data_IF_628167117680
#
_entry.id   IF_628167117680
#
_cell.length_a   1.000
_cell.length_b   1.000
_cell.length_c   1.000
_cell.angle_alpha   90.00
_cell.angle_beta   90.00
_cell.angle_gamma   90.00
#
_symmetry.space_group_name_H-M   'P 1'
#
loop_
_entity.id
_entity.type
_entity.pdbx_description
1 polymer ?
#
# COMPACT_ATOMS: atom_id res chain seq x y z
N UNK A 1 50.07 -11.95 48.32
CA UNK A 1 49.63 -11.96 47.17
C UNK A 1 50.18 -12.65 45.66
N UNK A 2 49.37 -13.58 45.75
CA UNK A 2 49.65 -14.64 44.75
C UNK A 2 48.77 -14.72 43.57
N UNK A 3 49.46 -14.30 42.43
CA UNK A 3 49.27 -14.65 41.20
C UNK A 3 48.61 -15.76 40.57
N UNK A 4 47.41 -16.02 40.90
CA UNK A 4 47.17 -17.22 40.06
C UNK A 4 47.05 -17.66 38.61
N UNK A 5 48.12 -18.34 38.13
CA UNK A 5 48.47 -18.10 36.60
C UNK A 5 47.72 -19.40 35.95
N UNK A 6 46.66 -18.38 34.88
CA UNK A 6 45.33 -19.56 34.33
C UNK A 6 46.23 -20.13 33.57
N UNK A 7 46.14 -21.84 33.15
CA UNK A 7 46.70 -21.91 32.28
C UNK A 7 46.49 -22.06 31.09
N UNK A 8 47.61 -21.88 29.89
CA UNK A 8 47.14 -21.35 28.68
C UNK A 8 46.82 -22.30 27.98
N UNK A 9 46.41 -23.28 28.41
CA UNK A 9 45.83 -24.09 27.09
C UNK A 9 43.74 -24.04 27.90
N UNK A 10 43.49 -23.17 28.51
CA UNK A 10 41.96 -22.23 29.30
C UNK A 10 41.83 -21.09 28.09
N UNK A 11 43.01 -20.68 28.04
CA UNK A 11 42.63 -19.42 27.44
C UNK A 11 42.53 -19.56 26.07
N UNK A 12 42.97 -20.58 25.26
CA UNK A 12 43.03 -20.92 24.10
C UNK A 12 41.57 -21.46 23.50
N UNK A 13 41.37 -22.82 24.25
CA UNK A 13 40.06 -23.33 24.37
C UNK A 13 38.76 -22.25 24.82
N UNK A 14 38.60 -20.73 25.33
CA UNK A 14 37.91 -19.69 25.52
C UNK A 14 38.14 -18.84 24.63
N UNK A 15 39.08 -18.63 24.09
CA UNK A 15 39.71 -18.14 22.83
C UNK A 15 38.69 -18.70 21.36
N UNK A 16 38.90 -19.91 20.98
CA UNK A 16 38.14 -20.65 19.70
C UNK A 16 36.43 -20.90 20.31
N UNK A 17 35.89 -20.95 21.40
CA UNK A 17 34.70 -21.17 21.56
C UNK A 17 34.17 -19.54 21.33
N UNK A 18 34.73 -18.45 21.76
CA UNK A 18 34.46 -17.39 21.96
C UNK A 18 34.65 -16.66 19.86
N UNK A 19 35.25 -17.13 19.40
CA UNK A 19 35.02 -16.74 17.72
C UNK A 19 34.52 -17.72 17.07
N UNK A 20 34.24 -19.04 17.33
CA UNK A 20 33.32 -20.19 17.26
C UNK A 20 31.65 -19.52 17.07
N UNK A 21 31.44 -18.80 18.53
CA UNK A 21 30.15 -17.75 19.22
C UNK A 21 30.02 -17.21 18.13
N UNK A 22 30.88 -16.09 17.98
CA UNK A 22 31.05 -15.00 17.37
C UNK A 22 30.94 -14.88 16.03
N UNK A 23 31.44 -16.01 15.07
CA UNK A 23 30.84 -16.46 13.21
C UNK A 23 29.50 -17.34 13.52
N UNK A 24 29.45 -17.55 14.70
CA UNK A 24 28.18 -18.30 14.19
C UNK A 24 26.82 -16.90 15.06
N UNK A 25 26.82 -15.84 15.44
CA UNK A 25 26.29 -15.20 15.49
C UNK A 25 26.23 -13.90 14.05
N UNK A 26 27.47 -13.92 13.81
CA UNK A 26 27.64 -13.22 12.16
C UNK A 26 27.11 -13.97 11.25
N UNK A 27 26.90 -15.29 11.25
CA UNK A 27 26.22 -15.84 10.02
C UNK A 27 25.22 -15.97 10.52
N UNK A 28 23.98 -15.93 11.25
CA UNK A 28 22.96 -15.94 11.89
C UNK A 28 22.14 -14.57 11.34
N UNK A 29 22.75 -13.23 11.45
CA UNK A 29 22.26 -12.05 11.84
C UNK A 29 22.27 -11.54 10.12
N UNK A 30 22.67 -11.85 9.22
CA UNK A 30 22.31 -11.84 7.55
C UNK A 30 20.90 -12.70 7.08
N UNK A 31 21.35 -14.24 7.92
CA UNK A 31 20.32 -14.99 7.38
C UNK A 31 18.82 -14.60 8.22
N UNK A 32 18.73 -14.15 9.14
CA UNK A 32 17.80 -13.82 9.91
C UNK A 32 16.99 -12.40 9.10
N UNK A 33 17.94 -11.77 8.49
CA UNK A 33 17.74 -10.55 7.95
C UNK A 33 16.89 -10.32 6.60
N UNK A 34 17.64 -11.74 5.84
CA UNK A 34 16.92 -12.06 4.29
C UNK A 34 15.97 -12.99 4.57
N UNK A 35 15.81 -13.83 5.75
CA UNK A 35 14.04 -14.12 6.12
C UNK A 35 13.45 -13.23 6.33
N UNK A 36 13.58 -12.19 6.93
CA UNK A 36 12.32 -11.41 7.19
C UNK A 36 12.21 -10.47 6.36
N UNK A 37 13.35 -10.28 5.51
CA UNK A 37 12.67 -8.94 3.94
C UNK A 37 12.09 -10.02 2.85
N UNK A 38 11.92 -11.29 2.85
CA UNK A 38 11.20 -12.02 2.25
C UNK A 38 9.96 -12.44 2.47
N UNK A 39 9.95 -12.42 4.04
CA UNK A 39 8.40 -12.06 4.20
C UNK A 39 7.96 -10.94 4.42
N UNK A 40 8.18 -10.11 4.46
CA UNK A 40 7.46 -8.92 4.26
C UNK A 40 7.61 -8.69 2.62
N UNK A 41 8.42 -8.86 1.73
CA UNK A 41 8.49 -8.83 0.46
C UNK A 41 7.08 -9.83 -0.26
N UNK A 42 6.60 -10.86 0.03
CA UNK A 42 5.91 -11.74 -0.17
C UNK A 42 4.48 -11.72 0.17
N UNK A 43 4.77 -10.80 1.54
CA UNK A 43 3.02 -10.10 2.31
C UNK A 43 3.13 -8.99 1.42
N UNK A 44 3.66 -8.03 1.09
CA UNK A 44 3.56 -7.00 -0.14
C UNK A 44 2.66 -7.36 -1.78
N UNK A 45 3.53 -8.61 -1.65
CA UNK A 45 3.13 -8.77 -3.04
C UNK A 45 1.61 -9.49 -2.98
N UNK A 46 1.60 -10.49 -2.10
CA UNK A 46 0.25 -10.84 -1.81
C UNK A 46 -0.83 -9.34 -1.41
N UNK A 47 -0.43 -8.73 -0.95
CA UNK A 47 -1.11 -7.55 -0.68
C UNK A 47 -1.94 -6.26 -1.98
N UNK A 48 -0.70 -6.51 -2.94
CA UNK A 48 -1.00 -6.23 -4.49
C UNK A 48 -1.55 -6.94 -5.06
N UNK A 49 -1.88 -8.13 -5.34
CA UNK A 49 -2.50 -9.18 -5.99
C UNK A 49 -4.24 -8.65 -5.09
N UNK A 50 -4.27 -8.72 -3.43
CA UNK A 50 -5.66 -8.44 -3.19
C UNK A 50 -6.12 -6.98 -3.73
N UNK A 51 -5.40 -6.23 -3.42
CA UNK A 51 -5.77 -4.86 -4.31
C UNK A 51 -6.19 -4.64 -5.85
N UNK A 52 -5.81 -5.63 -6.39
CA UNK A 52 -5.83 -5.58 -8.44
C UNK A 52 -7.52 -6.83 -7.97
N UNK A 53 -7.47 -7.79 -7.50
CA UNK A 53 -8.66 -8.64 -7.71
C UNK A 53 -9.83 -7.55 -6.94
N UNK A 54 -10.05 -7.18 -5.93
CA UNK A 54 -10.91 -6.36 -4.70
C UNK A 54 -10.75 -5.23 -6.00
N UNK A 55 -10.29 -4.39 -6.87
CA UNK A 55 -10.49 -3.42 -7.48
C UNK A 55 -11.37 -3.88 -8.66
N UNK A 56 -10.87 -5.05 -9.29
CA UNK A 56 -11.42 -5.80 -10.86
C UNK A 56 -12.47 -5.63 -10.39
N UNK A 57 -13.53 -7.14 -9.08
CA UNK A 57 -14.87 -6.93 -8.85
C UNK A 57 -15.25 -5.67 -8.45
N UNK A 58 -14.38 -4.91 -7.85
CA UNK A 58 -15.47 -3.73 -7.81
C UNK A 58 -15.79 -3.20 -8.85
N UNK A 59 -15.04 -2.52 -9.43
CA UNK A 59 -15.04 -2.04 -10.59
C UNK A 59 -16.23 -2.80 -11.88
N UNK A 60 -16.12 -3.60 -11.67
CA UNK A 60 -17.30 -4.45 -12.31
C UNK A 60 -18.46 -4.47 -12.28
N UNK A 61 -18.84 -4.66 -10.92
CA UNK A 61 -19.91 -4.92 -9.95
C UNK A 61 -20.55 -2.82 -10.02
N UNK A 62 -19.92 -2.03 -9.77
CA UNK A 62 -20.23 -0.44 -9.27
C UNK A 62 -20.44 0.04 -11.12
N UNK A 63 -19.81 -0.97 -11.93
CA UNK A 63 -20.01 -0.29 -13.30
C UNK A 63 -21.60 -0.78 -13.67
N UNK A 64 -21.62 -1.85 -13.27
CA UNK A 64 -23.18 -2.71 -13.31
C UNK A 64 -24.04 -1.80 -12.77
N UNK A 65 -24.23 -1.71 -11.47
CA UNK A 65 -25.09 -0.77 -10.20
C UNK A 65 -25.10 0.22 -11.32
N UNK A 66 -24.38 1.04 -11.63
CA UNK A 66 -24.52 2.50 -11.81
C UNK A 66 -25.06 2.59 -13.45
N UNK A 67 -25.13 1.80 -14.41
CA UNK A 67 -25.67 1.64 -15.50
C UNK A 67 -26.96 1.84 -15.53
N UNK A 68 -27.73 1.40 -14.59
CA UNK A 68 -29.13 2.01 -14.34
C UNK A 68 -29.59 3.27 -13.89
N UNK A 69 -28.68 3.80 -12.90
CA UNK A 69 -28.80 4.92 -11.87
C UNK A 69 -28.70 5.94 -13.08
N UNK A 70 -29.62 6.65 -12.99
CA UNK A 70 -29.96 7.92 -14.13
C UNK A 70 -29.93 8.88 -13.09
N UNK A 71 -29.12 9.75 -13.98
CA UNK A 71 -28.37 11.36 -12.78
C UNK A 71 -27.03 11.37 -12.31
N UNK A 72 -25.58 12.42 -12.75
CA UNK A 72 -24.54 11.96 -12.09
C UNK A 72 -25.09 11.78 -10.69
N UNK A 73 -25.73 13.02 -9.69
CA UNK A 73 -25.79 13.56 -8.41
C UNK A 73 -25.81 11.81 -7.66
N UNK A 74 -27.25 11.12 -8.18
CA UNK A 74 -27.47 9.58 -7.78
C UNK A 74 -26.27 8.89 -7.77
N UNK A 75 -25.47 8.66 -8.85
CA UNK A 75 -24.48 7.48 -9.32
C UNK A 75 -23.22 8.19 -8.46
N UNK A 76 -22.68 9.45 -7.84
CA UNK A 76 -22.18 9.58 -7.30
C UNK A 76 -22.29 9.69 -5.43
N UNK A 77 -23.59 9.66 -4.88
CA UNK A 77 -23.94 9.30 -3.55
C UNK A 77 -24.00 8.00 -3.49
N UNK A 78 -24.13 6.86 -4.50
CA UNK A 78 -24.57 5.39 -4.88
C UNK A 78 -22.83 4.66 -4.57
N UNK A 79 -21.79 5.91 -5.42
CA UNK A 79 -20.42 5.47 -5.00
C UNK A 79 -19.81 5.83 -3.67
N UNK A 80 -20.27 7.01 -3.28
CA UNK A 80 -19.83 7.05 -2.05
C UNK A 80 -20.53 6.18 -0.58
N UNK A 81 -21.62 5.85 -0.55
CA UNK A 81 -22.48 4.98 0.40
C UNK A 81 -21.72 3.20 -0.22
N UNK A 82 -21.29 2.98 -0.92
CA UNK A 82 -20.78 1.87 -1.32
C UNK A 82 -19.38 1.77 -0.89
N UNK A 83 -18.79 2.53 -1.26
CA UNK A 83 -17.19 2.49 -0.89
C UNK A 83 -16.78 3.03 0.58
N UNK A 84 -17.88 4.10 1.21
CA UNK A 84 -17.24 4.49 2.79
C UNK A 84 -16.95 3.02 3.41
N UNK A 85 -18.14 2.06 3.74
CA UNK A 85 -17.71 1.50 4.78
C UNK A 85 -15.98 0.44 4.69
N UNK A 86 -16.14 0.23 3.46
CA UNK A 86 -15.14 -1.32 3.03
C UNK A 86 -13.60 -0.54 3.48
N UNK A 87 -13.26 -1.89 4.12
CA UNK A 87 -11.76 -2.13 5.07
C UNK A 87 -11.55 -3.39 4.87
N UNK A 88 -10.12 -3.57 4.23
CA UNK A 88 -9.87 -5.09 3.67
C UNK A 88 -8.51 -5.53 4.08
N UNK A 89 -7.37 -4.60 4.86
CA UNK A 89 -6.55 -5.43 5.08
C UNK A 89 -6.42 -5.29 7.06
N UNK A 90 -5.49 -5.98 7.50
CA UNK A 90 -5.51 -6.65 8.89
C UNK A 90 -5.47 -4.78 9.85
N UNK A 91 -4.96 -4.37 9.42
CA UNK A 91 -4.49 -3.23 10.31
C UNK A 91 -5.79 -1.98 9.65
N UNK A 92 -6.52 -1.74 8.49
CA UNK A 92 -7.68 -1.39 8.27
C UNK A 92 -7.14 0.07 7.67
N UNK A 93 -6.15 -0.16 6.90
CA UNK A 93 -5.78 0.24 5.70
C UNK A 93 -6.21 0.27 4.30
N UNK A 94 -6.45 -0.93 4.06
CA UNK A 94 -7.12 -0.73 2.87
C UNK A 94 -8.71 -0.50 2.55
N UNK A 95 -8.73 0.54 1.22
CA UNK A 95 -9.65 1.31 1.20
C UNK A 95 -10.01 1.81 -0.37
N UNK A 96 -11.07 2.15 -0.69
CA UNK A 96 -11.51 2.77 -1.97
C UNK A 96 -10.98 4.18 -2.35
N UNK A 97 -11.04 4.47 -3.39
CA UNK A 97 -10.79 6.02 -3.90
C UNK A 97 -11.43 5.67 -5.30
N UNK A 98 -12.50 7.21 -5.82
CA UNK A 98 -13.06 6.80 -7.07
C UNK A 98 -13.04 8.53 -7.45
N UNK A 99 -12.27 8.44 -8.81
CA UNK A 99 -12.03 9.89 -9.45
C UNK A 99 -12.55 9.73 -10.90
N UNK A 100 -12.88 10.54 -11.24
CA UNK A 100 -13.05 11.04 -12.89
C UNK A 100 -12.15 11.21 -13.28
N UNK A 101 -11.89 10.80 -14.71
CA UNK A 101 -10.66 11.16 -15.51
C UNK A 101 -9.75 12.45 -15.62
N UNK A 102 -10.71 13.52 -15.06
CA UNK A 102 -10.28 15.28 -14.70
C UNK A 102 -9.89 15.32 -13.65
N UNK A 103 -9.33 14.64 -13.09
CA UNK A 103 -9.11 14.20 -11.42
C UNK A 103 -10.17 15.26 -10.45
N UNK A 104 -11.26 14.73 -10.54
CA UNK A 104 -12.71 15.22 -9.80
C UNK A 104 -12.59 14.06 -8.52
N UNK A 105 -12.79 14.46 -7.34
CA UNK A 105 -12.57 13.36 -6.76
C UNK A 105 -14.34 12.93 -6.50
N UNK A 106 -14.70 11.64 -6.76
CA UNK A 106 -15.93 11.21 -6.81
C UNK A 106 -16.16 11.05 -5.33
N UNK A 107 -15.75 9.96 -4.56
CA UNK A 107 -15.39 9.17 -3.99
C UNK A 107 -14.25 9.06 -2.82
N UNK A 108 -14.02 8.94 -1.56
CA UNK A 108 -13.31 8.87 -1.12
C UNK A 108 -13.55 7.91 0.69
N UNK A 109 -13.11 6.67 0.98
CA UNK A 109 -13.86 5.85 1.86
C UNK A 109 -13.23 6.32 2.99
N UNK A 110 -11.51 6.86 3.02
CA UNK A 110 -11.60 7.92 4.06
C UNK A 110 -11.46 9.34 4.57
N UNK A 111 -10.96 10.18 3.68
CA UNK A 111 -10.60 11.34 3.23
C UNK A 111 -11.78 12.04 2.77
N UNK A 112 -13.43 12.09 3.48
CA UNK A 112 -14.15 12.72 2.82
C UNK A 112 -14.22 14.25 2.45
N UNK A 113 -13.80 15.22 3.15
CA UNK A 113 -13.29 16.16 2.47
C UNK A 113 -12.61 16.33 1.09
N UNK A 114 -12.14 15.18 0.69
CA UNK A 114 -11.97 15.36 -0.77
C UNK A 114 -12.94 15.53 -1.46
N UNK A 115 -13.62 14.82 -1.53
CA UNK A 115 -15.30 14.80 -2.51
C UNK A 115 -15.92 15.83 -3.07
N UNK A 116 -15.51 16.10 -4.30
CA UNK A 116 -16.22 17.28 -5.52
C UNK A 116 -14.95 17.76 -5.38
N UNK A 117 -13.83 17.86 -4.64
CA UNK A 117 -12.54 18.66 -5.24
C UNK A 117 -11.97 18.05 -6.51
N UNK A 118 -11.07 19.53 -7.66
CA UNK A 118 -10.38 18.53 -8.38
C UNK A 118 -9.01 18.90 -7.71
N UNK A 119 -8.19 17.77 -8.04
CA UNK A 119 -6.56 17.24 -7.43
C UNK A 119 -6.04 17.62 -8.44
N UNK A 120 -6.54 17.54 -9.87
CA UNK A 120 -6.15 17.79 -11.16
C UNK A 120 -4.11 18.65 -10.44
N UNK A 121 -3.71 19.59 -10.17
CA UNK A 121 -2.83 20.23 -9.32
C UNK A 121 -1.99 19.83 -8.43
N UNK A 122 -2.92 18.43 -7.47
CA UNK A 122 -2.33 18.12 -6.06
C UNK A 122 -0.83 17.27 -6.56
N UNK A 123 0.43 17.38 -5.59
CA UNK A 123 1.35 17.24 -5.63
C UNK A 123 1.35 16.47 -4.06
N UNK A 124 1.96 14.85 -4.54
CA UNK A 124 2.59 14.29 -3.13
C UNK A 124 3.58 14.88 -2.63
N UNK A 125 3.99 14.01 -1.20
CA UNK A 125 5.05 14.36 -0.75
C UNK A 125 6.57 14.60 -1.51
N UNK A 126 6.43 14.24 -2.52
CA UNK A 126 7.61 14.14 -3.82
C UNK A 126 7.46 14.79 -4.91
N UNK A 127 6.38 15.48 -4.84
CA UNK A 127 5.88 16.07 -5.85
C UNK A 127 5.62 16.04 -6.59
N UNK A 128 5.14 14.68 -7.21
CA UNK A 128 4.25 14.31 -8.50
C UNK A 128 2.78 14.27 -7.87
N UNK A 129 2.66 14.56 -9.97
CA UNK A 129 1.16 14.68 -9.89
C UNK A 129 0.41 13.85 -9.63
N UNK A 130 0.17 12.92 -8.72
CA UNK A 130 -0.61 11.71 -8.35
C UNK A 130 -1.72 11.02 -8.90
N UNK A 131 -2.68 12.06 -9.02
CA UNK A 131 -4.36 11.86 -9.52
C UNK A 131 -4.13 11.90 -10.83
N UNK A 132 -2.80 12.37 -11.65
CA UNK A 132 -3.18 12.50 -13.35
C UNK A 132 -2.18 10.98 -13.35
N UNK A 133 -1.49 10.73 -12.54
CA UNK A 133 -0.68 9.39 -13.19
C UNK A 133 -1.71 8.57 -13.43
N UNK A 134 -2.27 8.24 -11.92
CA UNK A 134 -3.57 7.28 -11.54
C UNK A 134 -4.49 7.48 -12.90
N UNK A 135 -5.06 8.40 -13.44
CA UNK A 135 -6.27 8.73 -14.11
C UNK A 135 -5.83 8.18 -15.45
N UNK A 136 -4.37 8.41 -16.19
CA UNK A 136 -3.74 8.08 -17.00
C UNK A 136 -3.62 6.25 -17.27
N UNK A 137 -2.78 6.04 -15.80
CA UNK A 137 -2.90 4.50 -15.94
C UNK A 137 -4.55 3.77 -15.88
N UNK A 138 -5.60 4.62 -15.06
CA UNK A 138 -6.75 3.91 -15.57
C UNK A 138 -7.14 3.86 -16.98
N UNK A 139 -6.91 4.88 -18.10
CA UNK A 139 -7.46 5.61 -19.39
C UNK A 139 -6.40 3.97 -20.08
N UNK A 140 -5.58 3.51 -19.75
CA UNK A 140 -4.90 2.16 -21.01
C UNK A 140 -5.43 0.80 -19.97
N UNK A 141 -6.43 0.88 -19.09
CA UNK A 141 -7.28 -0.59 -19.25
C UNK A 141 -6.84 -0.81 -17.35
N UNK A 142 -6.13 -0.15 -16.97
CA UNK A 142 -5.82 -0.06 -15.24
C UNK A 142 -4.12 -0.24 -15.18
N UNK A 143 -3.78 -0.89 -14.01
CA UNK A 143 -2.47 -0.56 -13.81
C UNK A 143 -2.23 -0.32 -12.17
N UNK A 144 -0.72 -0.77 -11.95
CA UNK A 144 -0.06 -0.21 -10.46
C UNK A 144 0.30 1.10 -10.97
N UNK A 145 0.87 2.01 -9.99
CA UNK A 145 1.27 3.30 -9.63
C UNK A 145 1.86 3.28 -8.38
N UNK A 146 3.31 3.53 -7.83
CA UNK A 146 3.58 4.31 -6.50
C UNK A 146 3.12 5.62 -6.09
N UNK A 147 3.58 6.39 -5.12
CA UNK A 147 3.16 7.51 -5.06
C UNK A 147 3.15 7.49 -3.26
N UNK A 148 2.73 8.70 -2.99
CA UNK A 148 2.98 8.95 -1.73
C UNK A 148 1.51 9.36 -1.36
N UNK A 149 1.07 8.81 0.14
CA UNK A 149 -0.60 9.38 0.50
C UNK A 149 -0.16 9.29 1.92
N UNK A 150 -1.46 9.93 2.26
CA UNK A 150 -1.75 10.11 3.82
C UNK A 150 -1.99 8.30 4.01
N UNK A 151 -1.33 7.73 5.12
CA UNK A 151 -1.53 6.13 5.54
C UNK A 151 -2.83 6.40 6.75
N UNK A 152 -3.78 6.18 6.88
CA UNK A 152 -4.70 6.23 8.18
C UNK A 152 -4.19 6.59 9.49
N UNK A 153 -4.54 7.40 10.07
CA UNK A 153 -3.68 7.37 11.98
C UNK A 153 -2.26 7.74 11.86
N UNK A 154 -1.35 7.98 10.55
CA UNK A 154 -0.37 8.52 10.42
C UNK A 154 0.14 9.96 10.55
N UNK A 155 0.78 10.58 10.50
CA UNK A 155 1.17 12.08 10.70
C UNK A 155 1.77 12.83 9.34
N UNK A 156 2.07 12.00 8.71
CA UNK A 156 2.14 12.09 6.82
C UNK A 156 2.01 11.17 5.99
N UNK A 157 1.99 11.75 4.79
CA UNK A 157 2.78 10.60 4.17
C UNK A 157 3.62 9.63 3.88
N UNK A 158 3.25 8.05 3.35
CA UNK A 158 4.19 7.20 3.13
C UNK A 158 3.88 6.49 1.53
N UNK A 159 5.05 6.18 1.58
CA UNK A 159 4.54 5.22 -0.02
C UNK A 159 3.66 3.93 -0.01
N UNK A 160 3.26 4.50 -0.90
CA UNK A 160 1.48 3.16 -1.26
C UNK A 160 1.89 3.11 -2.94
N UNK A 161 2.04 1.45 -2.69
CA UNK A 161 1.16 0.91 -4.23
C UNK A 161 -0.01 0.95 -4.53
N UNK A 162 -0.38 1.98 -5.32
CA UNK A 162 -2.15 1.76 -5.83
C UNK A 162 -2.83 0.99 -7.51
N UNK A 163 -3.55 0.33 -6.88
CA UNK A 163 -3.93 -0.27 -8.44
C UNK A 163 -5.14 0.75 -8.68
N UNK A 164 -5.09 1.12 -9.82
CA UNK A 164 -6.59 1.90 -10.72
C UNK A 164 -7.04 1.01 -11.80
N UNK A 165 -7.97 1.16 -12.11
CA UNK A 165 -8.78 0.23 -13.41
C UNK A 165 -10.10 1.43 -13.78
N UNK A 166 -10.42 1.49 -14.56
CA UNK A 166 -11.48 1.98 -15.14
C UNK A 166 -13.09 1.17 -14.61
N UNK A 167 -13.98 2.04 -14.18
CA UNK A 167 -15.52 1.70 -13.99
C UNK A 167 -16.45 1.39 -15.00
N UNK A 168 -16.47 0.29 -15.76
CA UNK A 168 -17.19 0.23 -16.88
C UNK A 168 -18.56 1.09 -17.39
N UNK A 169 -18.78 1.90 -18.39
CA UNK A 169 -20.20 2.46 -18.62
C UNK A 169 -20.11 3.92 -17.77
N UNK A 170 -19.25 4.06 -17.07
CA UNK A 170 -18.95 5.54 -16.39
C UNK A 170 -17.70 6.61 -16.91
N UNK A 171 -17.49 7.92 -16.85
CA UNK A 171 -16.41 8.53 -16.62
C UNK A 171 -15.48 8.38 -15.25
N UNK A 172 -15.64 7.35 -14.86
CA UNK A 172 -14.92 6.91 -13.38
C UNK A 172 -13.98 6.27 -13.42
N UNK A 173 -12.77 6.47 -12.77
CA UNK A 173 -12.15 4.91 -12.78
C UNK A 173 -11.92 4.41 -10.66
N UNK A 174 -11.68 3.62 -10.20
CA UNK A 174 -11.85 3.17 -9.42
C UNK A 174 -10.00 2.71 -8.80
N UNK A 175 -10.11 2.89 -7.51
CA UNK A 175 -8.55 2.32 -6.88
C UNK A 175 -8.67 2.01 -5.52
N UNK A 176 -7.64 1.26 -4.97
CA UNK A 176 -6.99 0.93 -3.80
C UNK A 176 -5.79 0.83 -4.04
N UNK A 177 -4.89 0.56 -2.71
CA UNK A 177 -3.40 -0.19 -2.65
C UNK A 177 -2.84 -0.14 -1.14
N UNK A 178 -1.60 -0.61 -1.46
CA UNK A 178 -1.05 -1.01 -0.10
C UNK A 178 -0.10 -0.24 -0.17
N UNK A 179 0.28 0.20 1.70
CA UNK A 179 1.48 0.97 2.37
C UNK A 179 2.78 0.03 2.37
N UNK A 180 3.77 0.81 1.61
CA UNK A 180 4.98 -0.28 1.96
C UNK A 180 5.60 0.28 3.53
N UNK A 181 6.31 -0.80 4.37
CA UNK A 181 7.01 -0.62 5.37
C UNK A 181 7.84 0.42 5.46
#
# INVERSE_FOLDING_TARGET
MEKENIPVHYTIRAAVLLTAAFLFTLALLPAATGFAQATDEKSIECQKEIAKTIVHGTALGLGEILRDVKGEKKRIALARKFVSPVRFYADNTGYFYVYKYNCVNVAHAIQKELQGKNLYKHKDAKGKYVIRELSDTAKTGGGFVDFYWLKPGAKGEQKKVGYVEPIPGTDYFIGTGVYLP
#
